data_IF_425707179799
#
_entry.id   IF_425707179799
#
_cell.length_a   1.000
_cell.length_b   1.000
_cell.length_c   1.000
_cell.angle_alpha   90.00
_cell.angle_beta   90.00
_cell.angle_gamma   90.00
#
_symmetry.space_group_name_H-M   'P 1'
#
loop_
_entity.id
_entity.type
_entity.pdbx_description
1 polymer ?
#
# COMPACT_ATOMS: atom_id res chain seq x y z
N UNK A 1 -16.59 15.14 -16.71
CA UNK A 1 -15.91 14.47 -17.54
C UNK A 1 -14.61 13.48 -17.14
N UNK A 2 -14.01 14.15 -16.22
CA UNK A 2 -12.74 13.89 -15.49
C UNK A 2 -13.08 12.83 -15.01
N UNK A 3 -14.01 12.59 -13.44
CA UNK A 3 -14.59 11.82 -12.95
C UNK A 3 -14.98 9.84 -14.01
N UNK A 4 -15.68 10.21 -14.82
CA UNK A 4 -15.66 9.01 -15.84
C UNK A 4 -14.22 8.25 -16.43
N UNK A 5 -13.57 9.01 -16.82
CA UNK A 5 -11.95 8.70 -17.84
C UNK A 5 -11.38 8.18 -16.02
N UNK A 6 -11.36 8.47 -14.88
CA UNK A 6 -10.60 8.04 -13.76
C UNK A 6 -11.38 6.98 -13.30
N UNK A 7 -12.63 6.75 -13.52
CA UNK A 7 -13.56 5.26 -13.28
C UNK A 7 -12.65 4.28 -14.27
N UNK A 8 -12.60 4.63 -15.71
CA UNK A 8 -12.42 3.55 -16.60
C UNK A 8 -11.18 3.42 -16.57
N UNK A 9 -10.15 4.29 -16.32
CA UNK A 9 -8.57 3.96 -16.02
C UNK A 9 -8.60 2.67 -14.70
N UNK A 10 -9.15 2.77 -14.05
CA UNK A 10 -8.95 1.86 -13.14
C UNK A 10 -9.67 0.80 -13.44
N UNK A 11 -10.83 0.53 -13.80
CA UNK A 11 -11.15 -0.63 -14.03
C UNK A 11 -10.58 -1.01 -15.56
N UNK A 12 -9.87 -0.33 -16.16
CA UNK A 12 -8.91 -0.95 -17.30
C UNK A 12 -7.38 -1.56 -16.47
N UNK A 13 -7.16 -1.13 -14.95
CA UNK A 13 -5.63 -1.57 -14.79
C UNK A 13 -6.43 -2.53 -13.93
N UNK A 14 -7.95 -3.43 -12.90
CA UNK A 14 -8.38 -4.66 -13.15
C UNK A 14 -8.04 -5.62 -14.24
N UNK A 15 -8.48 -5.02 -15.41
CA UNK A 15 -9.01 -6.08 -16.45
C UNK A 15 -6.81 -6.43 -16.47
N UNK A 16 -6.34 -5.72 -16.40
CA UNK A 16 -4.83 -5.62 -16.88
C UNK A 16 -4.36 -6.83 -15.62
N UNK A 17 -4.62 -6.41 -14.31
CA UNK A 17 -4.40 -7.50 -13.30
C UNK A 17 -4.41 -9.36 -13.30
N UNK A 18 -6.28 -9.07 -14.18
CA UNK A 18 -6.97 -10.19 -14.24
C UNK A 18 -5.94 -11.06 -15.53
N UNK A 19 -5.87 -10.16 -16.31
CA UNK A 19 -4.91 -10.69 -17.60
C UNK A 19 -3.54 -11.16 -17.43
N UNK A 20 -2.82 -10.11 -16.65
CA UNK A 20 -1.48 -11.03 -16.21
C UNK A 20 -1.34 -12.22 -15.77
N UNK A 21 -2.30 -12.64 -15.03
CA UNK A 21 -2.61 -14.12 -15.01
C UNK A 21 -2.41 -15.56 -15.62
N UNK A 22 -3.02 -15.05 -17.25
CA UNK A 22 -2.84 -16.18 -18.14
C UNK A 22 -1.73 -17.05 -18.57
N UNK A 23 -1.65 -17.68 -18.93
CA UNK A 23 -0.17 -18.67 -19.07
C UNK A 23 -0.11 -18.06 -20.52
N UNK A 24 1.04 -17.88 -20.55
CA UNK A 24 1.77 -17.25 -21.93
C UNK A 24 1.56 -15.90 -22.05
N UNK A 25 0.26 -15.51 -22.52
CA UNK A 25 -0.18 -14.14 -22.93
C UNK A 25 0.07 -13.28 -21.48
N UNK A 26 0.17 -13.57 -20.66
CA UNK A 26 -0.16 -12.53 -19.24
C UNK A 26 1.31 -11.80 -19.40
N UNK A 27 2.22 -12.27 -19.94
CA UNK A 27 3.58 -11.60 -19.70
C UNK A 27 3.24 -10.31 -20.50
N UNK A 28 2.17 -10.28 -21.38
CA UNK A 28 2.45 -8.73 -22.12
C UNK A 28 1.27 -7.73 -21.30
N UNK A 29 0.89 -8.13 -20.07
CA UNK A 29 0.08 -7.36 -19.07
C UNK A 29 1.59 -7.13 -18.26
N UNK A 30 2.68 -7.86 -17.84
CA UNK A 30 3.30 -7.42 -17.30
C UNK A 30 4.29 -5.88 -17.24
N UNK A 31 4.06 -5.53 -18.73
CA UNK A 31 4.85 -4.41 -18.85
C UNK A 31 4.90 -3.44 -18.11
N UNK A 32 4.28 -2.80 -17.65
CA UNK A 32 3.88 -1.67 -16.62
C UNK A 32 4.62 -2.26 -15.45
N UNK A 33 5.16 -3.26 -15.25
CA UNK A 33 5.87 -3.89 -13.72
C UNK A 33 7.03 -3.95 -14.45
N UNK A 34 7.19 -4.78 -15.66
CA UNK A 34 8.87 -4.88 -16.37
C UNK A 34 9.72 -3.18 -16.65
N UNK A 35 8.67 -2.06 -17.04
CA UNK A 35 9.49 -1.05 -17.30
C UNK A 35 9.47 -0.22 -16.12
N UNK A 36 9.56 -0.99 -14.57
CA UNK A 36 9.29 -0.88 -13.26
C UNK A 36 8.71 1.11 -13.25
N UNK A 37 7.26 0.83 -13.89
CA UNK A 37 6.64 2.22 -13.71
C UNK A 37 5.60 2.50 -13.02
N UNK A 38 5.52 1.48 -11.50
CA UNK A 38 5.20 1.57 -10.10
C UNK A 38 5.55 0.55 -9.36
N UNK A 39 5.40 0.76 -8.22
CA UNK A 39 6.54 0.85 -6.67
C UNK A 39 5.37 0.97 -5.82
N UNK A 40 5.68 0.24 -4.73
CA UNK A 40 4.35 0.35 -3.46
C UNK A 40 5.24 0.07 -2.44
N UNK A 41 5.03 1.33 -1.47
CA UNK A 41 5.66 0.36 -0.23
C UNK A 41 3.96 0.71 1.17
N UNK A 42 4.22 -0.67 1.84
CA UNK A 42 3.34 -0.69 2.84
C UNK A 42 3.56 -0.20 4.06
N UNK A 43 2.99 0.30 4.66
CA UNK A 43 3.29 0.95 5.86
C UNK A 43 2.40 0.38 7.11
N UNK A 44 3.00 -0.55 7.87
CA UNK A 44 1.88 -1.17 8.85
C UNK A 44 1.13 -0.28 9.29
N UNK A 45 -0.43 -0.89 9.83
CA UNK A 45 -1.90 0.34 10.48
C UNK A 45 -1.60 0.37 11.93
N UNK A 46 -0.76 -0.45 12.71
CA UNK A 46 -0.90 -0.15 14.03
C UNK A 46 0.86 -0.82 14.84
N UNK A 47 1.69 -0.37 14.38
CA UNK A 47 3.31 -0.92 14.77
C UNK A 47 3.55 -0.61 16.11
N UNK A 48 3.46 -1.22 17.22
CA UNK A 48 3.84 -1.10 18.19
C UNK A 48 5.67 -1.26 17.89
N UNK A 49 6.29 -1.03 18.47
CA UNK A 49 7.89 -0.96 18.60
C UNK A 49 8.15 -1.34 19.76
N UNK A 50 8.49 -2.41 19.90
CA UNK A 50 9.48 -3.62 21.19
C UNK A 50 10.46 -2.60 20.79
N UNK A 51 11.03 -2.18 21.91
CA UNK A 51 12.44 -1.41 22.55
C UNK A 51 13.70 -1.38 21.56
N UNK A 52 13.73 -1.39 20.12
CA UNK A 52 14.74 -1.29 19.68
C UNK A 52 14.68 -0.16 18.30
N UNK A 53 16.16 0.58 18.12
CA UNK A 53 16.38 2.05 17.68
C UNK A 53 16.25 1.81 16.00
N UNK A 54 15.05 1.26 15.45
CA UNK A 54 14.13 1.10 14.40
C UNK A 54 13.07 2.22 14.53
N UNK A 55 13.91 3.18 13.03
CA UNK A 55 12.38 4.22 12.84
C UNK A 55 11.77 4.03 12.50
N UNK A 56 10.51 4.45 13.48
CA UNK A 56 9.12 3.36 12.96
C UNK A 56 8.29 3.72 12.23
N UNK A 57 7.80 3.24 11.49
CA UNK A 57 7.48 2.99 9.89
C UNK A 57 6.29 4.13 9.95
N UNK A 58 5.34 4.72 10.28
CA UNK A 58 4.70 6.03 10.23
C UNK A 58 5.85 7.31 10.35
N UNK A 59 6.84 7.12 11.48
CA UNK A 59 7.41 8.36 11.30
C UNK A 59 8.24 8.54 9.72
N UNK A 60 8.54 7.24 9.33
CA UNK A 60 9.36 7.55 7.61
C UNK A 60 7.93 8.62 6.61
N UNK A 61 6.32 8.23 7.04
CA UNK A 61 5.36 9.10 6.46
C UNK A 61 5.65 10.37 6.33
N UNK A 62 6.02 10.54 7.85
CA UNK A 62 5.95 11.95 8.94
C UNK A 62 7.17 12.79 8.02
N UNK A 63 8.47 12.00 8.12
CA UNK A 63 9.07 12.72 7.69
C UNK A 63 9.40 12.60 5.99
N UNK A 64 8.68 12.03 5.00
CA UNK A 64 7.94 12.57 3.40
C UNK A 64 7.22 13.97 3.96
N UNK A 65 6.45 14.12 4.40
CA UNK A 65 5.28 15.17 4.76
C UNK A 65 6.22 16.38 5.02
N UNK A 66 6.91 15.92 6.34
CA UNK A 66 7.77 16.93 6.46
C UNK A 66 9.21 17.65 5.63
N UNK A 67 9.42 16.67 4.75
CA UNK A 67 10.37 17.08 4.02
C UNK A 67 9.93 17.83 2.52
N UNK A 68 8.78 17.42 2.39
CA UNK A 68 8.00 17.53 0.81
C UNK A 68 7.81 19.30 0.86
N UNK A 69 8.31 19.66 -0.60
CA UNK A 69 8.24 21.00 -1.07
C UNK A 69 7.24 21.44 -1.54
N UNK A 70 5.79 20.56 -1.87
CA UNK A 70 4.57 21.10 -2.29
C UNK A 70 4.10 19.64 -1.44
N UNK A 71 2.62 20.04 -0.78
CA UNK A 71 1.73 19.25 -0.48
C UNK A 71 0.52 19.43 -1.18
N UNK A 72 -0.32 18.58 -1.37
CA UNK A 72 -1.18 18.35 -1.98
C UNK A 72 -2.36 17.44 -1.13
N UNK A 73 -3.81 17.13 -0.70
CA UNK A 73 -4.85 16.40 -0.56
C UNK A 73 -5.85 16.08 -1.66
N UNK A 74 -6.35 14.80 -1.89
CA UNK A 74 -7.47 14.48 -2.85
C UNK A 74 -8.48 14.91 -1.61
N UNK A 75 -9.81 15.60 -1.96
CA UNK A 75 -10.85 15.07 -0.88
C UNK A 75 -11.69 14.02 -1.29
N UNK A 76 -11.35 13.40 -2.46
CA UNK A 76 -11.95 11.74 -2.52
C UNK A 76 -11.15 11.12 -3.13
N UNK A 77 -11.17 9.77 -2.57
CA UNK A 77 -10.45 8.82 -3.50
C UNK A 77 -10.66 8.09 -4.36
N UNK A 78 -10.36 7.67 -5.07
CA UNK A 78 -10.82 7.47 -6.52
C UNK A 78 -10.59 5.86 -6.72
N UNK A 79 -10.23 5.10 -6.12
CA UNK A 79 -10.43 4.04 -5.75
C UNK A 79 -12.12 3.44 -5.42
N UNK A 80 -12.34 4.63 -4.28
CA UNK A 80 -13.77 4.21 -3.42
C UNK A 80 -14.63 4.75 -4.80
N UNK A 81 -14.45 6.13 -5.04
CA UNK A 81 -15.90 6.46 -6.40
C UNK A 81 -15.68 5.55 -7.34
N UNK A 82 -14.82 5.01 -7.98
CA UNK A 82 -14.86 4.48 -8.77
C UNK A 82 -15.87 3.42 -8.47
N UNK A 83 -15.43 2.49 -7.30
CA UNK A 83 -16.16 1.34 -7.30
C UNK A 83 -17.76 1.45 -6.44
N UNK A 84 -17.84 2.91 -6.11
CA UNK A 84 -18.86 3.26 -4.66
C UNK A 84 -19.05 2.26 -3.79
N UNK A 85 -17.96 2.77 -3.06
CA UNK A 85 -17.46 1.63 -2.11
C UNK A 85 -18.44 2.14 -0.78
N UNK A 86 -18.95 0.76 -0.27
CA UNK A 86 -20.16 0.22 0.61
C UNK A 86 -19.34 0.42 1.90
N UNK A 87 -18.43 0.10 1.97
CA UNK A 87 -17.60 -0.10 3.68
C UNK A 87 -17.08 0.77 4.37
N UNK A 88 -16.46 1.43 3.09
CA UNK A 88 -15.36 3.39 3.49
C UNK A 88 -16.34 4.23 2.96
N UNK A 89 -16.33 5.80 3.57
CA UNK A 89 -15.98 6.73 2.95
C UNK A 89 -15.35 7.11 1.63
N UNK A 90 -15.76 7.55 0.72
CA UNK A 90 -14.98 8.44 -0.48
C UNK A 90 -13.88 9.24 -0.11
N UNK A 91 -13.88 9.88 0.96
CA UNK A 91 -13.15 11.07 1.89
C UNK A 91 -12.61 10.34 3.59
N UNK A 92 -11.35 10.24 3.97
CA UNK A 92 -10.43 11.09 3.42
C UNK A 92 -9.46 10.32 1.78
N UNK A 93 -9.20 11.27 0.77
CA UNK A 93 -8.77 10.44 -0.10
C UNK A 93 -6.79 10.63 0.12
N UNK A 94 -6.01 10.75 -1.31
CA UNK A 94 -5.00 10.64 -0.87
C UNK A 94 -4.17 11.33 -0.98
N UNK A 95 -2.93 11.60 -0.25
CA UNK A 95 -1.39 13.04 0.06
C UNK A 95 -0.96 12.57 -1.14
N UNK A 96 -0.65 14.14 -1.98
CA UNK A 96 0.48 14.32 -3.00
C UNK A 96 1.67 14.91 -2.76
N UNK A 97 2.86 14.55 -2.94
CA UNK A 97 4.17 15.13 -2.26
C UNK A 97 5.11 15.90 -3.50
N UNK A 98 5.86 16.23 -3.12
CA UNK A 98 6.40 17.11 -4.18
C UNK A 98 6.21 18.20 -5.09
N UNK A 99 6.86 18.87 -5.73
CA UNK A 99 6.95 19.91 -6.26
C UNK A 99 6.10 19.51 -7.72
N UNK A 100 6.08 18.27 -8.71
CA UNK A 100 5.53 17.75 -9.48
C UNK A 100 3.36 17.70 -9.04
N UNK A 101 3.00 17.83 -7.69
CA UNK A 101 1.96 17.42 -7.75
C UNK A 101 1.52 18.99 -7.32
N UNK A 102 2.15 20.12 -7.71
CA UNK A 102 1.25 20.98 -8.00
C UNK A 102 0.71 21.41 -9.56
N UNK A 103 0.65 20.53 -10.55
CA UNK A 103 -0.03 20.13 -11.22
C UNK A 103 -1.22 19.05 -11.87
N UNK A 104 -1.41 18.96 -10.27
CA UNK A 104 -2.32 17.87 -10.22
C UNK A 104 -3.67 18.45 -10.57
N UNK A 105 -4.59 18.23 -11.82
CA UNK A 105 -5.64 18.64 -11.86
C UNK A 105 -7.29 17.83 -11.67
N UNK A 106 -6.83 16.42 -11.05
CA UNK A 106 -8.09 15.92 -10.54
C UNK A 106 -8.28 16.40 -9.02
N UNK A 107 -9.47 17.15 -8.17
CA UNK A 107 -9.89 16.79 -6.80
C UNK A 107 -8.53 17.11 -5.89
N UNK A 108 -7.23 17.53 -6.21
CA UNK A 108 -6.44 17.63 -5.17
C UNK A 108 -6.36 19.66 -5.17
N UNK A 109 -6.21 19.61 -3.62
CA UNK A 109 -6.14 20.71 -3.22
C UNK A 109 -4.97 21.10 -2.73
N UNK A 110 -4.33 22.37 -2.45
CA UNK A 110 -3.17 23.06 -1.39
C UNK A 110 -3.56 22.47 -0.32
N UNK A 111 -2.44 21.89 0.35
CA UNK A 111 -2.15 21.46 2.07
C UNK A 111 -1.06 22.28 2.67
N UNK A 112 -1.09 21.87 3.83
CA UNK A 112 -0.06 22.14 4.78
C UNK A 112 0.37 21.08 5.06
N UNK A 113 1.80 20.15 5.74
CA UNK A 113 2.23 19.39 5.83
C UNK A 113 1.35 18.91 7.39
N UNK A 114 0.90 19.51 8.03
CA UNK A 114 0.15 19.86 9.59
C UNK A 114 -1.16 19.06 8.78
N UNK A 115 -2.00 19.50 8.16
CA UNK A 115 -3.10 19.33 7.48
C UNK A 115 -3.06 17.66 7.23
N UNK A 116 -1.98 17.57 5.93
CA UNK A 116 -1.73 16.31 5.75
C UNK A 116 -1.39 15.27 6.67
N UNK A 117 -1.17 15.51 7.58
CA UNK A 117 -0.88 14.31 8.79
C UNK A 117 -2.09 14.01 9.35
N UNK A 118 -2.67 15.16 9.91
CA UNK A 118 -4.59 14.77 10.04
C UNK A 118 -4.82 13.88 9.33
N UNK A 119 -5.38 13.99 7.94
CA UNK A 119 -5.87 13.36 7.21
C UNK A 119 -5.58 12.48 7.11
N UNK A 120 -3.91 12.04 7.08
CA UNK A 120 -3.88 10.65 7.36
C UNK A 120 -3.80 9.66 8.21
N UNK A 121 -3.90 10.18 9.69
CA UNK A 121 -4.26 10.19 10.88
C UNK A 121 -5.74 9.87 11.06
N UNK A 122 -6.77 10.56 10.26
CA UNK A 122 -8.13 9.91 9.87
C UNK A 122 -8.43 9.23 9.28
N UNK A 123 -7.58 8.63 8.26
CA UNK A 123 -7.45 7.24 7.31
C UNK A 123 -7.23 6.58 8.41
N UNK A 124 -6.38 6.65 9.62
CA UNK A 124 -5.78 5.30 9.83
C UNK A 124 -6.94 5.13 10.95
N UNK A 125 -7.55 6.05 11.74
CA UNK A 125 -8.55 5.49 12.85
C UNK A 125 -9.51 5.20 12.23
N UNK A 126 -9.96 5.05 10.69
CA UNK A 126 -10.99 3.97 9.90
C UNK A 126 -10.37 2.81 9.24
N UNK A 127 -9.51 2.65 9.84
CA UNK A 127 -8.73 1.22 9.43
C UNK A 127 -8.01 1.11 8.09
N UNK A 128 -8.19 2.64 7.43
CA UNK A 128 -7.18 2.31 6.12
C UNK A 128 -5.66 2.12 6.21
N UNK A 129 -5.35 1.35 5.42
CA UNK A 129 -4.34 0.97 5.24
C UNK A 129 -3.25 2.12 4.47
N UNK A 130 -1.48 2.89 5.07
CA UNK A 130 -1.05 3.81 4.66
C UNK A 130 -0.30 2.69 3.63
N UNK A 131 -0.50 3.19 2.44
CA UNK A 131 0.59 3.00 1.28
C UNK A 131 1.15 3.96 0.42
N UNK A 132 2.72 3.94 0.62
CA UNK A 132 3.19 4.93 -0.03
C UNK A 132 3.57 4.72 -1.49
N UNK A 133 3.42 5.13 -2.37
CA UNK A 133 3.18 4.81 -4.13
C UNK A 133 4.08 5.96 -4.41
N UNK A 134 4.66 5.20 -6.01
CA UNK A 134 4.81 5.60 -7.04
C UNK A 134 4.52 4.99 -8.22
N UNK A 135 3.81 5.87 -9.26
CA UNK A 135 3.40 5.39 -10.47
C UNK A 135 3.46 6.13 -11.22
N UNK A 136 4.09 5.89 -12.50
CA UNK A 136 4.60 6.86 -13.44
C UNK A 136 3.14 7.31 -14.46
N UNK A 137 2.42 6.27 -14.54
CA UNK A 137 1.05 5.91 -15.24
C UNK A 137 0.03 6.85 -14.72
N UNK A 138 -0.21 6.60 -13.23
CA UNK A 138 -1.23 7.48 -12.41
C UNK A 138 -0.72 8.69 -12.57
N UNK A 139 0.50 9.14 -12.31
CA UNK A 139 1.03 10.45 -12.17
C UNK A 139 0.77 11.80 -13.54
N UNK A 140 1.19 10.92 -14.40
CA UNK A 140 0.64 11.09 -16.14
C UNK A 140 -0.45 11.28 -16.26
N UNK A 141 -1.64 10.60 -15.61
CA UNK A 141 -3.01 10.11 -16.11
C UNK A 141 -3.50 12.10 -15.16
N UNK A 142 -2.91 11.80 -14.16
CA UNK A 142 -3.44 12.99 -13.38
C UNK A 142 -3.11 14.33 -13.91
N UNK A 143 -2.17 14.58 -14.19
CA UNK A 143 -1.23 15.62 -14.50
C UNK A 143 -0.39 16.23 -14.10
N UNK A 144 0.22 14.71 -12.92
CA UNK A 144 1.47 15.59 -12.18
C UNK A 144 2.92 14.99 -13.07
N UNK A 145 3.88 15.44 -12.49
CA UNK A 145 5.30 15.01 -12.78
C UNK A 145 5.84 13.86 -12.21
N UNK A 146 5.77 12.85 -12.68
CA UNK A 146 6.15 11.55 -12.53
C UNK A 146 7.60 11.56 -11.28
N UNK A 147 8.61 12.45 -11.97
CA UNK A 147 9.71 12.22 -11.26
C UNK A 147 10.06 13.10 -10.07
N UNK A 148 9.28 14.09 -9.93
CA UNK A 148 8.94 15.17 -8.82
C UNK A 148 7.26 15.15 -7.61
N UNK A 149 6.70 13.70 -8.08
CA UNK A 149 5.95 13.50 -7.20
C UNK A 149 5.40 12.03 -6.22
N UNK A 150 5.45 11.76 -5.34
CA UNK A 150 5.38 11.00 -4.42
C UNK A 150 3.30 11.01 -3.77
N UNK A 151 3.18 9.64 -3.87
CA UNK A 151 1.53 9.79 -3.02
C UNK A 151 1.68 8.97 -1.91
N UNK A 152 0.75 8.91 -1.05
CA UNK A 152 0.46 8.43 -0.04
C UNK A 152 -0.67 7.97 -0.12
N UNK A 153 -1.61 6.77 -0.09
CA UNK A 153 -2.55 6.21 -0.37
C UNK A 153 -3.08 6.16 0.80
N UNK A 154 -4.23 5.91 1.37
CA UNK A 154 -5.09 5.69 2.38
C UNK A 154 -6.26 4.51 1.99
N UNK A 155 -5.95 3.67 2.31
CA UNK A 155 -6.20 2.02 1.04
C UNK A 155 -7.40 1.33 2.22
N UNK A 156 -8.45 1.04 1.24
CA UNK A 156 -9.70 0.77 1.64
C UNK A 156 -9.02 -1.29 1.32
N UNK A 157 -9.63 -2.58 2.24
CA UNK A 157 -9.09 -3.86 1.97
C UNK A 157 -10.00 -3.88 0.41
N UNK A 158 -11.28 -3.23 0.55
CA UNK A 158 -11.91 -3.90 -0.98
C UNK A 158 -11.81 -3.42 -2.24
N UNK A 159 -11.46 -2.06 -2.14
CA UNK A 159 -11.56 -1.27 -3.59
C UNK A 159 -10.12 -1.04 -3.80
N UNK A 160 -8.80 -0.86 -3.10
CA UNK A 160 -7.87 0.03 -3.46
C UNK A 160 -6.92 -1.02 -4.41
N UNK A 161 -6.96 -0.67 -5.65
CA UNK A 161 -5.85 -1.20 -6.80
C UNK A 161 -4.57 -1.92 -6.23
N UNK A 162 -4.09 -1.06 -5.31
CA UNK A 162 -2.85 -1.48 -4.49
C UNK A 162 -3.17 -3.07 -4.28
N UNK A 163 -4.71 -3.10 -3.39
CA UNK A 163 -5.01 -4.74 -3.00
C UNK A 163 -5.37 -5.66 -3.80
N UNK A 164 -6.15 -4.99 -5.03
CA UNK A 164 -6.28 -5.62 -6.13
C UNK A 164 -5.02 -6.33 -6.82
N UNK A 165 -4.05 -6.05 -6.50
CA UNK A 165 -2.79 -7.23 -7.23
C UNK A 165 -1.89 -8.39 -6.50
N UNK A 166 -3.18 -8.67 -5.77
CA UNK A 166 -3.26 -10.13 -5.13
C UNK A 166 -4.00 -11.00 -6.36
N UNK A 167 -4.89 -10.35 -7.34
CA UNK A 167 -5.35 -11.31 -7.79
C UNK A 167 -4.53 -10.81 -9.41
N UNK A 168 -3.69 -10.80 -9.32
CA UNK A 168 -2.73 -10.17 -10.79
C UNK A 168 -1.73 -11.45 -10.69
N UNK A 169 -0.46 -11.42 -11.70
CA UNK A 169 0.85 -12.05 -11.73
C UNK A 169 1.64 -11.82 -10.30
N UNK A 170 2.32 -12.90 -10.25
CA UNK A 170 3.44 -12.92 -9.06
C UNK A 170 3.98 -11.62 -9.36
N UNK A 171 4.90 -10.94 -10.73
CA UNK A 171 5.45 -9.84 -10.93
C UNK A 171 4.88 -8.49 -9.88
N UNK A 172 3.61 -8.16 -10.29
CA UNK A 172 2.60 -6.86 -9.53
C UNK A 172 2.81 -7.55 -8.19
N UNK A 173 2.99 -8.21 -7.56
CA UNK A 173 2.92 -8.43 -5.91
C UNK A 173 4.57 -8.06 -5.29
N UNK A 174 5.36 -8.25 -6.08
CA UNK A 174 6.49 -8.23 -5.93
C UNK A 174 7.25 -6.67 -5.76
N UNK A 175 6.37 -5.96 -6.78
CA UNK A 175 6.38 -4.55 -6.34
C UNK A 175 6.03 -4.06 -5.39
N UNK A 176 5.44 -4.45 -4.61
CA UNK A 176 4.61 -3.74 -3.12
C UNK A 176 5.50 -4.18 -2.00
N UNK A 177 6.18 -3.45 -1.37
CA UNK A 177 7.18 -3.66 -0.53
C UNK A 177 6.45 -3.47 0.96
N UNK A 178 7.08 -4.29 1.73
CA UNK A 178 6.64 -3.97 3.48
C UNK A 178 7.90 -4.12 4.08
N UNK A 179 7.19 -3.37 5.72
CA UNK A 179 8.82 -2.55 6.31
C UNK A 179 8.06 -4.47 7.28
N UNK A 180 7.43 -5.05 7.12
CA UNK A 180 7.31 -6.17 8.53
C UNK A 180 6.36 -6.93 7.92
N UNK A 181 6.47 -8.34 8.30
CA UNK A 181 5.66 -9.49 8.25
C UNK A 181 5.08 -10.28 9.61
N UNK A 182 3.82 -10.40 9.45
CA UNK A 182 3.12 -11.38 10.27
C UNK A 182 3.61 -12.52 10.34
N UNK A 183 3.50 -12.66 12.11
CA UNK A 183 3.80 -13.71 12.60
C UNK A 183 3.06 -14.48 13.66
N UNK A 184 2.45 -16.01 13.84
CA UNK A 184 1.61 -16.41 14.99
C UNK A 184 2.52 -16.51 16.34
N UNK A 185 2.68 -15.47 17.06
CA UNK A 185 2.86 -15.49 18.34
C UNK A 185 3.11 -16.48 19.18
N UNK A 186 1.47 -16.72 19.34
CA UNK A 186 0.87 -17.83 20.27
C UNK A 186 0.02 -18.72 19.52
N UNK A 187 0.56 -20.00 19.03
CA UNK A 187 -0.74 -20.82 18.30
C UNK A 187 -1.92 -21.57 19.80
N UNK A 188 -1.31 -21.47 20.67
CA UNK A 188 -2.23 -22.61 21.31
C UNK A 188 -3.65 -21.65 21.84
N UNK A 189 -3.30 -20.19 22.04
CA UNK A 189 -4.61 -19.35 22.32
C UNK A 189 -4.98 -18.84 20.79
N UNK A 190 -5.25 -19.26 19.91
CA UNK A 190 -5.82 -19.01 18.78
C UNK A 190 -7.36 -19.85 18.65
N UNK A 191 -8.09 -18.78 18.72
CA UNK A 191 -10.04 -19.17 18.74
C UNK A 191 -10.16 -19.96 17.49
N UNK A 192 -9.65 -19.61 16.60
CA UNK A 192 -9.60 -20.34 15.30
C UNK A 192 -11.14 -19.45 14.37
N UNK A 193 -11.51 -18.61 14.80
CA UNK A 193 -12.49 -17.40 14.53
C UNK A 193 -12.41 -16.89 13.63
N UNK A 194 -11.32 -16.69 12.23
CA UNK A 194 -11.00 -16.57 10.89
C UNK A 194 -10.86 -15.14 10.25
N UNK A 195 -11.36 -14.18 11.65
CA UNK A 195 -11.14 -12.90 11.58
C UNK A 195 -10.38 -11.98 10.92
N UNK A 196 -8.59 -12.42 11.05
CA UNK A 196 -7.28 -12.62 10.46
C UNK A 196 -7.66 -12.46 8.80
N UNK A 197 -8.02 -13.61 8.60
CA UNK A 197 -7.98 -14.01 7.22
C UNK A 197 -8.88 -13.12 6.40
N UNK A 198 -10.54 -13.12 7.07
CA UNK A 198 -11.21 -12.19 6.71
C UNK A 198 -10.57 -10.89 6.45
N UNK A 199 -9.95 -10.17 7.67
CA UNK A 199 -9.30 -9.03 7.32
C UNK A 199 -7.98 -8.82 6.36
N UNK A 200 -7.29 -9.81 5.92
CA UNK A 200 -6.13 -10.07 5.34
C UNK A 200 -6.34 -9.19 3.24
N UNK A 201 -6.01 -7.83 3.54
CA UNK A 201 -6.02 -7.75 1.86
C UNK A 201 -5.43 -8.44 1.16
N UNK A 202 -4.18 -8.97 1.19
CA UNK A 202 -2.95 -9.69 0.36
C UNK A 202 -3.93 -11.38 0.15
N UNK A 203 -4.55 -11.57 1.11
CA UNK A 203 -5.16 -13.06 1.38
C UNK A 203 -3.56 -14.09 1.68
N UNK A 204 -2.72 -13.80 2.24
CA UNK A 204 -1.77 -13.82 3.00
C UNK A 204 -1.80 -14.93 3.97
N UNK A 205 -2.95 -14.68 5.03
CA UNK A 205 -3.29 -15.53 5.74
C UNK A 205 -4.80 -16.32 5.86
N UNK A 206 -4.82 -17.76 6.34
CA UNK A 206 -5.01 -19.07 6.01
C UNK A 206 -5.43 -19.41 7.33
N UNK A 207 -6.79 -19.78 8.05
CA UNK A 207 -7.30 -20.68 9.23
C UNK A 207 -7.29 -21.93 9.01
N UNK A 208 -6.65 -23.04 9.14
CA UNK A 208 -7.05 -24.41 9.58
C UNK A 208 -7.42 -24.59 10.92
N UNK A 209 -8.92 -25.07 10.82
CA UNK A 209 -9.17 -25.66 11.89
C UNK A 209 -9.05 -26.59 12.84
N UNK A 210 -7.91 -26.98 12.68
CA UNK A 210 -7.06 -28.10 13.53
C UNK A 210 -5.62 -27.32 13.89
N UNK A 211 -4.85 -26.76 13.08
CA UNK A 211 -3.57 -26.19 12.97
C UNK A 211 -3.34 -24.57 13.20
N UNK A 212 -4.76 -23.93 13.15
CA UNK A 212 -4.92 -22.51 13.34
C UNK A 212 -4.41 -21.98 12.36
N UNK A 213 -3.70 -20.72 12.34
CA UNK A 213 -3.60 -19.69 11.51
C UNK A 213 -1.76 -19.94 10.41
N UNK A 214 -2.01 -19.98 9.64
CA UNK A 214 -0.86 -20.04 8.97
C UNK A 214 -0.44 -18.95 7.79
N UNK A 215 0.39 -18.28 7.56
CA UNK A 215 1.29 -16.78 6.95
C UNK A 215 2.08 -17.07 5.83
N UNK A 216 1.22 -16.80 5.00
CA UNK A 216 1.57 -17.32 3.15
C UNK A 216 3.07 -15.87 3.20
N UNK A 217 4.41 -15.74 3.49
CA UNK A 217 5.25 -14.84 3.74
C UNK A 217 5.62 -14.30 2.06
N UNK A 218 5.29 -15.21 1.34
CA UNK A 218 5.61 -14.31 0.05
C UNK A 218 4.11 -13.15 -0.25
N UNK A 219 3.22 -13.35 -0.05
CA UNK A 219 1.87 -12.55 0.31
C UNK A 219 2.25 -11.26 0.98
N UNK A 220 2.38 -11.65 2.28
CA UNK A 220 2.55 -11.13 3.39
C UNK A 220 3.07 -9.72 3.46
N UNK A 221 2.58 -8.40 3.48
CA UNK A 221 2.84 -7.01 3.09
C UNK A 221 3.23 -6.41 4.60
N UNK A 222 3.23 -6.75 5.69
CA UNK A 222 2.72 -6.36 6.78
C UNK A 222 2.02 -5.35 7.58
N UNK A 223 0.67 -5.31 6.35
CA UNK A 223 0.13 -3.99 6.87
C UNK A 223 -0.47 -4.00 8.42
N UNK A 224 -0.19 -4.97 9.06
CA UNK A 224 -0.71 -5.46 10.03
C UNK A 224 -2.29 -5.48 10.68
N UNK A 225 -3.21 -5.66 9.55
CA UNK A 225 -4.82 -5.72 9.93
C UNK A 225 -5.38 -6.84 10.36
N UNK A 226 -4.22 -8.21 10.16
CA UNK A 226 -4.45 -9.06 10.72
C UNK A 226 -4.43 -9.27 12.38
N UNK A 227 -3.72 -8.71 12.78
CA UNK A 227 -2.83 -8.27 14.44
C UNK A 227 -4.41 -7.59 14.92
N UNK A 228 -4.34 -6.05 13.92
CA UNK A 228 -5.46 -5.41 14.64
C UNK A 228 -6.91 -6.36 14.63
N UNK A 229 -7.43 -7.24 13.92
CA UNK A 229 -8.60 -7.90 13.75
C UNK A 229 -8.06 -9.46 14.70
N UNK A 230 -7.20 -9.12 15.68
CA UNK A 230 -7.02 -10.82 16.15
C UNK A 230 -7.39 -10.30 17.52
N UNK A 231 -8.37 -10.29 18.03
CA UNK A 231 -9.05 -10.23 19.75
C UNK A 231 -7.73 -11.09 20.67
N UNK A 232 -7.39 -12.33 20.42
CA UNK A 232 -6.98 -13.37 21.02
C UNK A 232 -4.93 -12.72 21.16
N UNK A 233 -4.95 -11.72 20.65
CA UNK A 233 -3.43 -10.99 19.99
C UNK A 233 -2.58 -11.78 19.50
N UNK A 234 -2.91 -13.02 19.22
CA UNK A 234 -2.13 -14.08 18.26
C UNK A 234 -1.24 -14.18 17.27
N UNK A 235 -1.82 -13.11 16.49
CA UNK A 235 -0.76 -12.60 15.03
C UNK A 235 -0.45 -11.22 15.59
N UNK A 236 0.93 -10.63 15.77
CA UNK A 236 1.41 -9.65 16.02
C UNK A 236 2.43 -9.40 14.23
N UNK A 237 3.22 -8.10 14.17
CA UNK A 237 3.78 -7.78 12.79
C UNK A 237 4.85 -7.68 13.32
N UNK A 238 6.14 -8.20 12.83
CA UNK A 238 7.46 -7.80 13.23
C UNK A 238 8.31 -7.45 12.24
N UNK A 239 9.04 -6.22 12.79
CA UNK A 239 9.87 -5.76 11.46
C UNK A 239 10.54 -6.68 10.68
N UNK A 240 10.63 -6.41 9.29
CA UNK A 240 12.02 -7.14 8.65
C UNK A 240 13.45 -6.96 9.18
N UNK A 241 14.06 -8.37 9.45
CA UNK A 241 15.47 -7.73 10.17
C UNK A 241 16.40 -6.82 8.88
N UNK A 242 16.26 -7.59 7.99
CA UNK A 242 16.54 -6.49 6.57
C UNK A 242 15.34 -5.71 6.31
N UNK A 243 15.32 -4.55 6.19
CA UNK A 243 13.60 -3.78 5.18
C UNK A 243 14.04 -4.28 3.87
N UNK A 244 15.18 -5.07 3.54
CA UNK A 244 15.40 -5.43 2.20
C UNK A 244 15.17 -7.00 2.06
N UNK A 245 15.18 -7.72 2.47
CA UNK A 245 15.35 -9.17 2.73
C UNK A 245 14.18 -10.19 2.47
N UNK A 246 13.90 -9.81 1.00
CA UNK A 246 13.47 -10.76 0.62
C UNK A 246 14.78 -11.08 0.21
N UNK A 247 15.55 -11.70 0.85
CA UNK A 247 16.67 -12.80 0.53
C UNK A 247 16.37 -14.14 0.31
N UNK A 248 15.29 -14.36 -0.68
CA UNK A 248 15.09 -15.51 -1.41
C UNK A 248 14.14 -15.35 -2.73
N UNK A 249 14.12 -14.63 -3.34
CA UNK A 249 13.77 -14.52 -4.53
C UNK A 249 13.86 -13.41 -5.39
N UNK A 250 15.37 -14.22 -6.08
CA UNK A 250 15.71 -14.12 -7.57
C UNK A 250 15.51 -12.39 -7.78
N UNK A 251 16.70 -11.53 -7.16
CA UNK A 251 17.01 -10.67 -8.20
C UNK A 251 18.07 -9.30 -6.95
N UNK A 252 19.47 -9.17 -7.85
CA UNK A 252 19.96 -8.16 -7.02
C UNK A 252 19.38 -6.38 -7.15
N UNK A 253 18.42 -6.76 -8.07
CA UNK A 253 18.23 -5.56 -8.48
C UNK A 253 16.84 -4.93 -7.63
N UNK A 254 16.29 -5.51 -6.59
CA UNK A 254 14.67 -4.89 -6.12
C UNK A 254 15.56 -3.67 -5.16
N UNK A 255 15.17 -2.28 -5.18
CA UNK A 255 15.42 -1.57 -3.32
C UNK A 255 14.87 -2.39 -2.50
N UNK A 256 15.51 -2.02 -1.55
CA UNK A 256 15.24 -2.64 0.01
C UNK A 256 13.76 -1.37 0.56
N UNK A 257 12.62 -1.76 1.00
CA UNK A 257 12.16 -1.07 1.35
C UNK A 257 12.35 0.56 1.80
N UNK A 258 13.59 0.37 2.85
CA UNK A 258 14.32 1.56 3.22
C UNK A 258 14.96 2.23 1.97
N UNK A 259 15.58 1.69 1.27
CA UNK A 259 16.67 2.50 0.23
C UNK A 259 15.17 3.11 -0.75
N UNK A 260 14.26 2.94 -1.05
CA UNK A 260 12.90 3.10 -1.64
C UNK A 260 12.07 4.12 -1.07
N UNK A 261 12.36 4.26 0.09
CA UNK A 261 11.96 5.09 1.19
C UNK A 261 12.82 6.59 1.14
N UNK A 262 14.43 6.28 1.30
CA UNK A 262 15.36 7.15 0.65
C UNK A 262 15.28 8.05 -0.77
N UNK A 263 14.63 7.10 -1.48
CA UNK A 263 14.76 7.48 -3.05
C UNK A 263 13.56 8.79 -2.99
N UNK A 264 12.57 8.36 -2.47
CA UNK A 264 11.14 9.01 -2.23
C UNK A 264 11.10 10.36 -1.37
N UNK A 265 12.41 10.21 -0.37
CA UNK A 265 12.56 11.71 0.02
C UNK A 265 12.93 12.78 -0.80
N UNK A 266 14.41 12.13 -1.85
CA UNK A 266 14.78 12.75 -2.47
C UNK A 266 13.81 13.47 -3.89
N UNK A 267 12.99 12.48 -4.01
CA UNK A 267 11.74 13.51 -4.59
C UNK A 267 10.95 14.15 -4.60
N UNK A 268 10.25 14.09 -3.48
CA UNK A 268 9.48 15.42 -2.86
C UNK A 268 10.48 16.57 -2.03
N UNK A 269 11.68 16.75 -2.52
CA UNK A 269 12.48 17.69 -2.38
C UNK A 269 12.41 18.94 -3.57
#
# INVERSE_FOLDING_TARGET
>A
MASLAYGTAYHMAELFFSLSRLPVAGRLFEAPVAAKRFTVVTVPVNARVQETSAILPYDVVRRLVDSAAYVAIADTCVCRDAHRCKDYPVSPGCVYLGEGARSIKYRARPATGREALEWLERARSMGLVTNVVWSSLEFEAIGANPSRTVEICSCCPCCCLMFKTRDASRAYMDNILGFGTARVSDPDACTRCTSCEAACPFKAVRVDMHAGPAIDTMRCKGCGRCEAACRAGVLKVFPNENPGGFANACSPCTPNAAELMERFLAIVK
#
